data_IF_840610535337
#
_entry.id   IF_840610535337
#
_cell.length_a   1.000
_cell.length_b   1.000
_cell.length_c   1.000
_cell.angle_alpha   90.00
_cell.angle_beta   90.00
_cell.angle_gamma   90.00
#
_symmetry.space_group_name_H-M   'P 1'
#
loop_
_entity.id
_entity.type
_entity.pdbx_description
1 polymer ?
#
# COMPACT_ATOMS: atom_id res chain seq x y z
N UNK A 1 29.03 -11.33 -8.67
CA UNK A 1 28.03 -10.58 -7.26
C UNK A 1 27.09 -10.58 -7.28
N UNK A 2 25.66 -11.24 -7.61
CA UNK A 2 24.18 -10.79 -7.89
C UNK A 2 23.92 -9.78 -6.78
N UNK A 3 24.18 -8.24 -7.16
CA UNK A 3 23.35 -7.28 -6.51
C UNK A 3 21.87 -7.28 -6.46
N UNK A 4 21.65 -8.49 -5.39
CA UNK A 4 19.63 -8.00 -5.03
C UNK A 4 19.58 -6.87 -5.22
N UNK A 5 18.94 -6.13 -6.31
CA UNK A 5 18.63 -4.76 -6.50
C UNK A 5 17.47 -4.76 -5.26
N UNK A 6 17.94 -3.74 -4.97
CA UNK A 6 16.82 -3.33 -3.72
C UNK A 6 15.32 -3.16 -4.14
N UNK A 7 14.49 -3.93 -3.66
CA UNK A 7 13.38 -3.32 -3.78
C UNK A 7 12.29 -2.63 -3.20
N UNK A 8 11.99 -1.83 -3.32
CA UNK A 8 11.18 -0.65 -2.64
C UNK A 8 9.47 -1.23 -2.43
N UNK A 9 9.05 -1.15 -1.32
CA UNK A 9 7.58 -2.28 -1.22
C UNK A 9 6.70 -1.36 -0.60
N UNK A 10 5.86 -0.89 -1.61
CA UNK A 10 4.59 0.02 -1.59
C UNK A 10 3.47 -0.50 -1.17
N UNK A 11 3.08 -0.13 0.10
CA UNK A 11 2.36 -1.28 1.15
C UNK A 11 0.64 -0.06 0.39
N UNK A 12 -0.42 -0.98 0.30
CA UNK A 12 -1.69 -0.54 -0.03
C UNK A 12 -2.52 -0.80 1.55
N UNK A 13 -3.27 0.10 1.83
CA UNK A 13 -4.35 -0.09 3.02
C UNK A 13 -4.38 -1.24 3.56
N UNK A 14 -5.32 -2.61 2.47
CA UNK A 14 -5.43 -3.85 3.06
C UNK A 14 -3.81 -4.53 3.62
N UNK A 15 -2.68 -4.03 2.88
CA UNK A 15 -1.24 -4.99 3.47
C UNK A 15 -1.29 -4.27 4.78
N UNK A 16 -1.45 -2.96 4.56
CA UNK A 16 -0.76 -2.13 5.83
C UNK A 16 -1.08 -2.70 7.41
N UNK A 17 -2.63 -3.14 6.83
CA UNK A 17 -3.47 -3.12 8.29
C UNK A 17 -2.87 -5.11 8.62
N UNK A 18 -2.46 -5.35 7.74
CA UNK A 18 -2.04 -7.02 8.15
C UNK A 18 -0.68 -7.35 8.90
N UNK A 19 0.36 -5.92 9.00
CA UNK A 19 0.88 -5.92 10.18
C UNK A 19 1.05 -5.52 11.20
N UNK A 20 -0.31 -4.90 11.87
CA UNK A 20 -0.33 -4.68 12.83
C UNK A 20 -1.85 -5.20 13.71
N UNK A 21 -2.28 -5.94 12.71
CA UNK A 21 -3.55 -6.81 13.41
C UNK A 21 -3.19 -8.21 12.48
N UNK A 22 -3.28 -9.31 13.73
CA UNK A 22 -3.61 -10.67 12.87
C UNK A 22 -4.81 -11.03 12.18
N UNK A 23 -4.28 -11.25 11.18
CA UNK A 23 -5.34 -12.11 10.12
C UNK A 23 -4.38 -12.38 8.86
N UNK A 24 -5.65 -13.24 7.75
CA UNK A 24 -5.24 -13.91 6.67
C UNK A 24 -4.57 -13.16 6.22
N UNK A 25 -3.37 -13.74 5.32
CA UNK A 25 -1.77 -13.09 5.18
C UNK A 25 -0.83 -12.39 5.97
N UNK A 26 -1.02 -11.96 7.46
CA UNK A 26 -0.26 -11.70 8.18
C UNK A 26 1.09 -12.07 8.54
N UNK A 27 0.81 -13.70 8.49
CA UNK A 27 2.17 -14.47 8.47
C UNK A 27 3.35 -14.39 7.82
N UNK A 28 2.71 -14.68 6.03
CA UNK A 28 3.09 -14.35 5.03
C UNK A 28 3.63 -12.85 4.69
N UNK A 29 3.05 -12.03 4.84
CA UNK A 29 3.74 -10.24 5.01
C UNK A 29 4.82 -10.20 5.93
N UNK A 30 4.41 -11.17 7.43
CA UNK A 30 5.47 -10.30 8.41
C UNK A 30 6.85 -10.96 8.08
N UNK A 31 6.58 -12.51 7.48
CA UNK A 31 7.95 -13.48 7.05
C UNK A 31 8.88 -12.77 5.73
N UNK A 32 8.03 -12.30 5.22
CA UNK A 32 8.54 -11.46 3.72
C UNK A 32 9.15 -9.85 4.28
N UNK A 33 8.81 -9.40 5.24
CA UNK A 33 9.58 -8.03 5.37
C UNK A 33 10.36 -8.39 6.96
N UNK A 34 10.48 -9.53 7.48
CA UNK A 34 11.88 -9.94 8.32
C UNK A 34 12.97 -9.67 7.31
N UNK A 35 13.14 -9.72 6.09
CA UNK A 35 14.49 -10.26 5.49
C UNK A 35 14.33 -8.44 4.50
N UNK A 36 13.20 -8.07 4.09
CA UNK A 36 12.83 -6.53 3.26
C UNK A 36 13.36 -5.69 4.46
N UNK A 37 14.05 -5.07 4.57
CA UNK A 37 13.55 -3.59 5.69
C UNK A 37 12.66 -2.29 4.77
N UNK A 38 12.57 -2.63 3.33
CA UNK A 38 12.40 -1.19 2.70
C UNK A 38 10.73 -1.34 2.64
N UNK A 39 9.92 -0.50 3.07
CA UNK A 39 8.32 -0.55 3.22
C UNK A 39 8.29 1.01 3.47
N UNK A 40 6.88 1.50 2.57
CA UNK A 40 6.83 2.58 1.93
C UNK A 40 4.98 2.50 2.14
N UNK A 41 4.61 3.75 2.01
CA UNK A 41 3.07 3.93 2.16
C UNK A 41 2.73 5.10 1.52
N UNK A 42 1.48 5.69 1.17
CA UNK A 42 1.24 6.87 0.47
C UNK A 42 0.58 7.40 2.10
N UNK A 43 0.36 8.84 2.10
CA UNK A 43 -0.58 9.13 3.17
C UNK A 43 -2.27 8.80 2.98
N UNK A 44 -2.31 8.60 1.70
CA UNK A 44 -3.69 7.92 1.54
C UNK A 44 -4.20 6.93 2.08
N UNK A 45 -3.46 6.05 1.72
CA UNK A 45 -3.36 4.42 2.15
C UNK A 45 -3.84 4.10 4.14
N UNK A 46 -2.37 5.17 4.38
CA UNK A 46 -2.18 5.11 5.67
C UNK A 46 -3.60 5.99 6.15
N UNK A 47 -4.22 6.88 5.98
CA UNK A 47 -5.74 7.16 6.33
C UNK A 47 -6.26 5.86 6.11
N UNK A 48 -6.52 5.29 4.95
CA UNK A 48 -7.28 4.19 5.09
C UNK A 48 -7.10 2.64 5.89
N UNK A 49 -5.68 2.78 6.01
CA UNK A 49 -5.86 1.85 7.02
C UNK A 49 -5.85 2.38 8.36
N UNK A 50 -6.03 3.56 8.85
CA UNK A 50 -6.68 3.61 9.62
C UNK A 50 -7.82 3.52 10.19
N UNK A 51 -8.56 3.86 9.22
CA UNK A 51 -10.56 3.88 8.69
C UNK A 51 -10.53 2.35 8.85
N UNK A 52 -9.85 1.52 8.58
CA UNK A 52 -9.60 -0.12 8.42
C UNK A 52 -10.07 -0.70 9.88
N UNK A 53 -8.87 0.17 10.47
CA UNK A 53 -8.43 -0.42 11.45
C UNK A 53 -9.83 0.41 12.72
N UNK A 54 -10.08 1.10 12.54
CA UNK A 54 -11.50 1.36 12.84
C UNK A 54 -13.29 0.82 13.17
N UNK A 55 -12.95 0.51 11.27
CA UNK A 55 -14.30 -0.38 11.22
C UNK A 55 -13.85 -1.77 11.88
N UNK A 56 -12.60 -2.46 11.86
CA UNK A 56 -12.41 -3.44 12.53
C UNK A 56 -12.97 -3.84 14.36
N UNK A 57 -12.51 -2.47 14.38
CA UNK A 57 -12.92 -2.40 16.27
C UNK A 57 -14.21 -1.97 16.37
N UNK A 58 -14.79 -1.04 15.52
CA UNK A 58 -15.99 -0.46 16.10
C UNK A 58 -17.01 -0.96 15.53
N UNK A 59 -17.29 -1.37 14.39
CA UNK A 59 -18.31 -2.33 13.70
C UNK A 59 -17.90 -3.61 13.43
N UNK A 60 -17.25 -4.35 13.21
CA UNK A 60 -17.10 -5.60 12.84
C UNK A 60 -16.47 -6.00 14.15
N UNK A 61 -16.58 -5.64 15.41
CA UNK A 61 -15.97 -6.14 16.99
C UNK A 61 -15.03 -7.40 16.46
N UNK A 62 -14.20 -7.18 15.32
CA UNK A 62 -12.45 -8.13 15.10
C UNK A 62 -12.10 -7.92 16.02
N UNK A 63 -11.78 -6.50 16.46
CA UNK A 63 -10.61 -6.23 17.33
C UNK A 63 -11.32 -5.34 18.66
N UNK A 64 -10.12 -5.39 19.68
CA UNK A 64 -10.86 -4.87 21.18
C UNK A 64 -10.18 -3.41 20.76
N UNK A 65 -10.71 -2.76 21.75
CA UNK A 65 -10.11 -1.07 21.51
C UNK A 65 -8.79 -1.20 21.73
N UNK A 66 -8.21 -1.99 23.05
CA UNK A 66 -6.72 -1.71 23.35
C UNK A 66 -5.69 -2.04 21.87
N UNK A 67 -6.21 -3.31 20.94
CA UNK A 67 -5.72 -3.56 19.85
C UNK A 67 -5.99 -2.60 18.72
N UNK A 68 -6.99 -1.80 18.71
CA UNK A 68 -7.15 -0.69 17.54
C UNK A 68 -6.24 0.41 18.08
N UNK A 69 -6.05 0.68 19.37
CA UNK A 69 -4.98 1.88 19.90
C UNK A 69 -3.58 1.58 19.93
N UNK A 70 -3.26 0.46 20.11
CA UNK A 70 -2.24 -0.21 19.92
C UNK A 70 -1.64 -0.49 18.42
N UNK A 71 -2.65 -0.70 17.57
CA UNK A 71 -1.85 -0.85 16.20
C UNK A 71 -1.80 0.73 16.11
N UNK A 72 -3.27 1.76 15.69
CA UNK A 72 -3.15 3.14 15.34
C UNK A 72 -2.01 3.81 15.73
N UNK A 73 -1.97 3.90 16.86
CA UNK A 73 -0.39 4.66 17.18
C UNK A 73 0.47 3.93 16.63
N UNK A 74 0.97 2.57 16.86
CA UNK A 74 2.24 1.89 15.95
C UNK A 74 2.39 2.35 14.80
N UNK A 75 1.47 2.17 13.88
CA UNK A 75 1.23 2.69 12.32
C UNK A 75 1.40 3.75 12.10
N UNK A 76 0.63 4.80 13.35
CA UNK A 76 1.02 6.28 13.28
C UNK A 76 2.66 6.76 12.97
N UNK A 77 3.37 5.86 14.25
CA UNK A 77 4.36 6.32 14.62
C UNK A 77 5.76 5.90 13.54
N UNK A 78 5.43 4.56 12.90
CA UNK A 78 6.14 3.87 12.07
C UNK A 78 5.86 5.17 10.49
N UNK A 79 4.29 5.74 10.42
CA UNK A 79 4.44 6.03 9.28
C UNK A 79 4.95 7.43 9.07
N UNK A 80 5.21 8.46 10.35
CA UNK A 80 5.46 9.28 10.55
C UNK A 80 7.14 9.39 10.38
N UNK A 81 7.76 8.68 10.63
CA UNK A 81 9.06 8.45 10.57
C UNK A 81 9.72 8.10 9.11
N UNK A 82 8.61 7.44 8.35
CA UNK A 82 8.92 7.25 7.09
C UNK A 82 8.43 8.39 6.17
N UNK A 83 7.63 8.69 6.21
CA UNK A 83 6.64 9.95 5.21
C UNK A 83 7.31 11.52 5.46
N UNK A 84 8.03 11.66 6.08
CA UNK A 84 8.67 13.27 6.92
C UNK A 84 9.35 13.53 5.47
N UNK A 85 9.34 13.22 4.31
CA UNK A 85 10.62 13.47 2.99
C UNK A 85 9.92 12.80 1.56
N UNK A 86 8.70 12.18 1.95
CA UNK A 86 7.80 11.93 0.85
C UNK A 86 6.80 12.87 0.26
N UNK A 87 7.47 13.55 -1.11
CA UNK A 87 6.26 14.33 -1.63
C UNK A 87 5.44 13.37 -2.26
N UNK A 88 4.72 13.02 -2.67
CA UNK A 88 3.54 12.31 -3.77
C UNK A 88 3.30 12.94 -4.55
N UNK A 89 2.27 12.56 -5.38
CA UNK A 89 1.52 13.56 -6.20
C UNK A 89 0.48 14.65 -5.45
N UNK A 90 0.15 15.94 -6.53
CA UNK A 90 -0.70 16.76 -5.84
C UNK A 90 -2.18 16.39 -6.21
N UNK A 91 -2.88 15.94 -5.29
CA UNK A 91 -3.91 15.03 -5.33
C UNK A 91 -4.98 16.59 -5.68
N UNK A 92 -4.77 17.91 -5.54
CA UNK A 92 -5.26 19.02 -5.61
C UNK A 92 -5.43 19.37 -7.06
N UNK A 93 -4.38 18.61 -7.51
CA UNK A 93 -4.12 19.10 -9.36
C UNK A 93 -5.30 18.68 -10.18
N UNK A 94 -6.47 19.43 -10.97
CA UNK A 94 -6.99 18.73 -12.12
C UNK A 94 -6.55 17.81 -12.85
N UNK A 95 -5.20 17.91 -13.11
CA UNK A 95 -4.35 16.70 -13.95
C UNK A 95 -4.73 15.21 -13.32
N UNK A 96 -4.05 15.38 -12.22
CA UNK A 96 -3.92 14.33 -11.33
C UNK A 96 -5.49 13.55 -11.64
N UNK A 97 -6.35 14.32 -11.38
CA UNK A 97 -7.60 14.19 -11.07
C UNK A 97 -8.35 13.42 -12.35
N UNK A 98 -7.92 13.71 -13.65
CA UNK A 98 -8.09 13.52 -14.66
C UNK A 98 -7.66 12.13 -15.21
N UNK A 99 -6.42 12.11 -14.47
CA UNK A 99 -5.33 10.75 -15.37
C UNK A 99 -5.82 9.45 -14.04
N UNK A 100 -6.35 10.55 -12.74
CA UNK A 100 -6.68 8.58 -12.00
C UNK A 100 -8.58 8.75 -12.68
N UNK A 101 -9.24 9.07 -12.79
CA UNK A 101 -10.36 8.73 -13.78
C UNK A 101 -10.35 7.73 -14.82
N UNK A 102 -8.93 8.29 -15.47
CA UNK A 102 -8.70 7.56 -16.57
C UNK A 102 -8.48 5.93 -16.35
N UNK A 103 -8.09 5.81 -15.20
CA UNK A 103 -7.62 4.65 -14.63
C UNK A 103 -9.11 3.73 -14.03
N UNK A 104 -9.44 4.62 -13.42
CA UNK A 104 -10.87 4.28 -12.69
C UNK A 104 -12.08 3.06 -13.92
N UNK A 105 -12.46 4.35 -15.19
CA UNK A 105 -12.71 3.94 -16.29
C UNK A 105 -12.24 2.25 -16.92
N UNK A 106 -11.24 2.60 -17.12
CA UNK A 106 -9.69 1.44 -17.76
C UNK A 106 -10.29 0.10 -16.92
N UNK A 107 -10.47 0.07 -15.43
CA UNK A 107 -9.82 -0.56 -14.47
C UNK A 107 -11.48 -1.13 -13.86
N UNK A 108 -12.50 0.06 -13.65
CA UNK A 108 -13.57 -0.34 -12.88
C UNK A 108 -13.31 -0.37 -11.14
N UNK A 109 -11.97 0.67 -11.17
CA UNK A 109 -11.52 0.74 -9.35
C UNK A 109 -12.54 2.01 -9.06
N UNK A 110 -12.14 1.97 -7.72
CA UNK A 110 -12.22 3.05 -7.05
C UNK A 110 -11.63 4.37 -7.30
N UNK A 111 -11.61 5.35 -6.49
CA UNK A 111 -10.44 6.39 -7.00
C UNK A 111 -9.55 6.89 -6.13
N UNK A 112 -9.35 6.14 -5.21
CA UNK A 112 -8.70 5.56 -4.18
C UNK A 112 -7.50 4.80 -4.45
N UNK A 113 -7.93 3.63 -4.90
CA UNK A 113 -7.28 2.70 -5.73
C UNK A 113 -6.81 3.45 -7.10
N UNK A 114 -6.97 4.14 -7.71
CA UNK A 114 -6.34 4.77 -9.35
C UNK A 114 -5.20 5.57 -8.81
N UNK A 115 -5.54 6.90 -7.69
CA UNK A 115 -4.65 7.53 -7.11
C UNK A 115 -3.32 6.93 -6.73
N UNK A 116 -3.56 5.24 -6.08
CA UNK A 116 -2.00 4.64 -5.72
C UNK A 116 -1.58 3.79 -7.13
N UNK A 117 -2.27 3.43 -7.71
CA UNK A 117 -1.95 3.45 -9.08
C UNK A 117 -0.83 4.56 -10.01
N UNK A 118 -1.23 5.59 -10.01
CA UNK A 118 -0.89 7.05 -10.52
C UNK A 118 0.57 6.95 -9.68
N UNK A 119 0.34 7.38 -8.35
CA UNK A 119 1.44 7.37 -7.13
C UNK A 119 2.75 6.22 -7.78
N UNK A 120 2.56 5.17 -7.81
CA UNK A 120 3.41 4.22 -8.48
C UNK A 120 3.92 4.46 -10.36
N UNK A 121 3.32 5.55 -10.81
CA UNK A 121 3.54 5.45 -12.28
C UNK A 121 3.91 6.84 -12.32
N UNK A 122 3.50 8.16 -11.46
CA UNK A 122 4.28 9.42 -11.79
C UNK A 122 4.77 9.61 -10.28
N UNK A 123 4.27 9.46 -9.33
CA UNK A 123 4.83 10.16 -7.97
C UNK A 123 5.95 9.69 -7.86
N UNK A 124 6.49 10.39 -6.58
CA UNK A 124 7.55 10.04 -5.51
C UNK A 124 7.67 8.30 -5.73
N UNK A 125 7.25 7.17 -6.03
CA UNK A 125 7.56 5.72 -6.00
C UNK A 125 7.54 5.22 -7.16
N UNK A 126 7.42 6.02 -8.64
CA UNK A 126 7.52 5.94 -9.84
C UNK A 126 9.47 5.85 -10.03
N UNK A 127 10.22 7.30 -8.92
CA UNK A 127 11.88 7.11 -9.39
C UNK A 127 12.08 6.30 -8.57
N UNK A 128 11.79 5.64 -7.47
CA UNK A 128 12.39 4.23 -6.57
C UNK A 128 11.91 3.27 -7.87
N UNK A 129 11.20 3.05 -8.48
CA UNK A 129 10.47 1.76 -9.49
C UNK A 129 11.53 2.00 -10.39
N UNK A 130 12.24 3.06 -11.44
CA UNK A 130 12.59 2.44 -12.61
C UNK A 130 13.98 2.33 -12.05
N UNK A 131 14.33 2.45 -10.82
CA UNK A 131 15.91 2.01 -10.23
C UNK A 131 15.74 0.53 -9.74
N UNK A 132 14.82 0.95 -9.04
CA UNK A 132 14.64 -0.37 -7.39
C UNK A 132 13.56 -1.47 -7.67
N UNK A 133 12.88 -1.16 -8.56
CA UNK A 133 11.78 -2.12 -8.90
C UNK A 133 10.58 -2.19 -7.76
N UNK A 134 9.90 -0.80 -7.63
CA UNK A 134 8.86 -0.47 -6.64
C UNK A 134 7.91 -2.00 -6.82
N UNK A 135 7.45 -2.94 -6.25
CA UNK A 135 6.33 -3.54 -5.62
C UNK A 135 4.97 -3.16 -5.13
N UNK A 136 4.23 -3.10 -5.58
CA UNK A 136 3.08 -2.55 -5.02
C UNK A 136 2.27 -4.01 -4.25
N UNK A 137 2.05 -3.97 -2.70
CA UNK A 137 2.04 -5.13 -2.03
C UNK A 137 0.61 -4.90 -1.52
N UNK A 138 -0.36 -5.90 -1.66
CA UNK A 138 -2.10 -5.46 -1.34
C UNK A 138 -2.37 -6.92 -1.31
N UNK A 139 -3.74 -6.98 -0.32
CA UNK A 139 -4.69 -7.70 -0.39
C UNK A 139 -5.58 -7.67 -1.36
N UNK A 140 -6.32 -6.76 -2.16
CA UNK A 140 -7.16 -6.77 -3.04
C UNK A 140 -6.60 -7.56 -4.03
N UNK A 141 -7.34 -7.70 -4.74
CA UNK A 141 -6.89 -8.74 -6.12
C UNK A 141 -6.79 -8.19 -6.98
N UNK A 142 -8.39 -7.13 -6.90
CA UNK A 142 -8.65 -6.03 -8.60
C UNK A 142 -7.92 -4.94 -8.39
N UNK A 143 -7.58 -4.55 -7.24
CA UNK A 143 -6.27 -3.66 -7.83
C UNK A 143 -5.05 -4.24 -8.00
N UNK A 144 -4.17 -4.90 -7.85
CA UNK A 144 -3.33 -6.33 -8.11
C UNK A 144 -3.31 -6.18 -9.28
N UNK A 145 -4.16 -6.87 -10.02
CA UNK A 145 -4.08 -6.98 -11.45
C UNK A 145 -4.55 -5.60 -12.29
N UNK A 146 -4.80 -4.55 -11.70
CA UNK A 146 -5.52 -3.25 -12.74
C UNK A 146 -3.80 -2.95 -12.48
N UNK A 147 -2.97 -3.01 -11.53
CA UNK A 147 -1.64 -2.10 -11.55
C UNK A 147 -0.76 -3.29 -12.52
N UNK A 148 -0.77 -4.37 -12.77
CA UNK A 148 -0.24 -5.19 -13.66
C UNK A 148 -0.27 -4.78 -15.09
N UNK A 149 -1.50 -4.67 -15.48
CA UNK A 149 -2.23 -4.01 -16.60
C UNK A 149 -1.23 -2.57 -16.85
N UNK A 150 -1.06 -2.09 -15.94
CA UNK A 150 -0.56 -0.62 -15.59
C UNK A 150 1.24 -0.64 -15.83
N UNK A 151 1.49 -2.43 -16.11
CA UNK A 151 3.23 -1.97 -15.87
C UNK A 151 3.46 -2.00 -14.56
N UNK A 152 2.81 -1.78 -13.67
CA UNK A 152 3.97 -1.79 -12.40
C UNK A 152 3.53 -3.47 -11.44
N UNK A 153 4.88 -3.30 -11.03
CA UNK A 153 4.53 -5.11 -10.34
C UNK A 153 3.74 -5.25 -8.91
N UNK A 154 3.11 -5.62 -8.73
CA UNK A 154 1.74 -5.88 -8.15
C UNK A 154 2.63 -8.20 -6.97
N UNK A 155 2.44 -7.48 -6.07
CA UNK A 155 1.76 -9.25 -5.35
C UNK A 155 1.12 -9.02 -4.62
N UNK A 156 -0.20 -10.29 -5.09
CA UNK A 156 -1.07 -10.62 -4.36
C UNK A 156 -1.19 -11.52 -2.99
N UNK A 157 -1.13 -10.41 -1.84
CA UNK A 157 -0.25 -11.40 -0.85
C UNK A 157 -1.42 -12.69 -0.29
N UNK A 158 -2.87 -12.65 -0.79
CA UNK A 158 -3.52 -13.53 -0.30
C UNK A 158 -4.04 -14.54 -1.54
N UNK A 159 -2.88 -14.70 -2.46
CA UNK A 159 -2.94 -16.01 -3.93
C UNK A 159 -1.26 -16.09 -4.21
N UNK A 160 -0.19 -14.83 -4.11
CA UNK A 160 0.79 -15.18 -5.09
C UNK A 160 1.80 -15.32 -3.95
N UNK A 161 2.97 -16.15 -4.03
CA UNK A 161 4.29 -16.29 -3.43
C UNK A 161 4.54 -14.49 -3.26
N UNK A 162 5.35 -14.54 -2.67
CA UNK A 162 5.96 -13.02 -2.31
C UNK A 162 7.62 -13.50 -3.66
N UNK A 163 7.43 -11.86 -4.05
CA UNK A 163 8.63 -11.62 -5.68
C UNK A 163 9.57 -11.78 -5.27
#
# INVERSE_FOLDING_TARGET
>A
MNSKAVRANCLDASALVKLYVEEEGSDVLQRYFQDEATRYTTPLCFYEALTGLKVKWLYRKEITKDEYLKAAFSMAAWFSHVSRQVRDLDFLSPMVFRDARSIVERHGLDLSDAFQILSLKEGFFSALAADSRTVLVTADRELANAAKQEGILAWYILGEPPP
#
